data_IF_664761043420
#
_entry.id   IF_664761043420
#
_cell.length_a   1.000
_cell.length_b   1.000
_cell.length_c   1.000
_cell.angle_alpha   90.00
_cell.angle_beta   90.00
_cell.angle_gamma   90.00
#
_symmetry.space_group_name_H-M   'P 1'
#
loop_
_entity.id
_entity.type
_entity.pdbx_description
1 polymer ?
#
# COMPACT_ATOMS: atom_id res chain seq x y z
N UNK A 1 99.71 -35.93 -5.42
CA UNK A 1 99.91 -35.52 -3.31
C UNK A 1 99.43 -34.25 -3.83
N UNK A 2 99.03 -33.71 -2.85
CA UNK A 2 97.62 -33.14 -2.23
C UNK A 2 97.93 -31.42 -2.01
N UNK A 3 96.61 -30.79 -2.13
CA UNK A 3 96.39 -29.88 -1.36
C UNK A 3 94.45 -29.42 -2.10
N UNK A 4 93.72 -29.36 -1.43
CA UNK A 4 93.51 -28.64 -0.34
C UNK A 4 93.23 -27.08 -0.10
N UNK A 5 91.67 -26.87 -0.65
CA UNK A 5 91.40 -25.19 0.26
C UNK A 5 90.28 -25.43 0.26
N UNK A 6 89.42 -26.44 0.96
CA UNK A 6 87.99 -26.03 1.81
C UNK A 6 88.12 -24.32 2.85
N UNK A 7 87.89 -23.54 2.55
CA UNK A 7 87.34 -23.25 3.41
C UNK A 7 86.72 -21.74 2.70
N UNK A 8 85.26 -20.75 3.09
CA UNK A 8 84.84 -20.03 2.96
C UNK A 8 83.47 -20.30 2.16
N UNK A 9 82.48 -21.04 2.62
CA UNK A 9 81.19 -20.95 2.36
C UNK A 9 80.12 -20.55 3.35
N UNK A 10 80.22 -20.08 4.24
CA UNK A 10 79.69 -19.86 5.42
C UNK A 10 79.90 -18.50 6.46
N UNK A 11 80.11 -16.99 5.71
CA UNK A 11 79.64 -16.11 6.56
C UNK A 11 79.51 -15.02 5.48
N UNK A 12 78.33 -15.17 4.59
CA UNK A 12 77.02 -14.08 4.51
C UNK A 12 75.23 -14.66 4.56
N UNK A 13 74.97 -14.96 5.65
CA UNK A 13 73.93 -15.16 5.54
C UNK A 13 73.71 -14.45 7.34
N UNK A 14 73.85 -13.15 7.51
CA UNK A 14 73.85 -12.86 8.85
C UNK A 14 73.00 -11.34 8.62
N UNK A 15 72.17 -10.69 9.05
CA UNK A 15 71.73 -9.01 8.75
C UNK A 15 70.80 -8.28 7.63
N UNK A 16 69.91 -8.92 7.36
CA UNK A 16 68.19 -8.46 6.66
C UNK A 16 66.80 -9.46 7.26
N UNK A 17 66.65 -9.05 8.18
CA UNK A 17 65.15 -9.71 9.10
C UNK A 17 64.95 -8.84 10.47
N UNK A 18 64.97 -7.59 10.53
CA UNK A 18 65.02 -6.44 11.43
C UNK A 18 64.36 -4.98 10.62
N UNK A 19 63.49 -5.29 9.30
CA UNK A 19 62.88 -4.00 8.79
C UNK A 19 61.98 -4.36 7.94
N UNK A 20 61.43 -5.57 8.48
CA UNK A 20 60.43 -6.54 7.73
C UNK A 20 58.99 -6.70 8.52
N UNK A 21 58.58 -6.32 9.84
CA UNK A 21 57.49 -6.33 10.51
C UNK A 21 56.94 -5.01 10.82
N UNK A 22 56.86 -3.92 10.57
CA UNK A 22 56.58 -2.22 10.87
C UNK A 22 55.73 -2.27 9.73
N UNK A 23 55.89 -2.74 8.53
CA UNK A 23 55.31 -2.21 7.04
C UNK A 23 53.99 -3.47 6.80
N UNK A 24 53.59 -4.13 7.24
CA UNK A 24 52.50 -5.23 7.10
C UNK A 24 51.83 -4.83 7.97
N UNK A 25 51.85 -4.29 9.21
CA UNK A 25 50.63 -3.34 9.93
C UNK A 25 50.07 -2.60 9.45
N UNK A 26 50.76 -1.58 8.95
CA UNK A 26 50.29 -0.82 8.26
C UNK A 26 48.94 -0.83 7.22
N UNK A 27 49.70 -1.46 5.84
CA UNK A 27 48.81 -1.76 4.90
C UNK A 27 47.27 -2.37 5.50
N UNK A 28 47.54 -3.12 6.14
CA UNK A 28 45.92 -4.12 6.76
C UNK A 28 45.32 -2.93 7.43
N UNK A 29 45.75 -1.78 8.57
CA UNK A 29 44.87 -1.09 8.86
C UNK A 29 44.30 -0.20 7.71
N UNK A 30 44.80 0.28 6.79
CA UNK A 30 44.04 1.11 5.86
C UNK A 30 43.31 0.84 4.99
N UNK A 31 43.64 -0.89 4.62
CA UNK A 31 42.40 -1.32 3.86
C UNK A 31 41.32 -1.87 4.60
N UNK A 32 41.71 -1.96 6.00
CA UNK A 32 40.52 -1.98 6.79
C UNK A 32 39.22 -1.38 7.15
N UNK A 33 40.20 0.04 7.13
CA UNK A 33 39.70 1.09 7.15
C UNK A 33 38.82 1.83 5.52
N UNK A 34 39.75 1.45 4.41
CA UNK A 34 38.64 1.50 3.32
C UNK A 34 37.63 0.81 3.29
N UNK A 35 37.99 -0.67 3.54
CA UNK A 35 36.77 -1.34 3.34
C UNK A 35 35.34 -0.97 4.12
N UNK A 36 35.44 -0.21 5.17
CA UNK A 36 34.83 0.14 6.22
C UNK A 36 33.62 1.62 5.77
N UNK A 37 34.76 2.36 5.22
CA UNK A 37 34.04 3.50 4.16
C UNK A 37 33.50 3.33 3.21
N UNK A 38 34.26 1.89 2.40
CA UNK A 38 33.43 1.60 1.15
C UNK A 38 31.52 0.22 1.69
N UNK A 39 32.31 -0.36 2.31
CA UNK A 39 30.85 -0.84 3.12
C UNK A 39 29.35 0.64 3.28
N UNK A 40 29.68 1.39 4.10
CA UNK A 40 28.99 2.28 4.33
C UNK A 40 28.11 2.76 3.31
N UNK A 41 28.91 2.77 2.06
CA UNK A 41 28.36 3.25 0.91
C UNK A 41 27.68 2.93 0.21
N UNK A 42 27.55 1.22 0.24
CA UNK A 42 27.03 -0.02 -0.48
C UNK A 42 25.87 0.15 -0.08
N UNK A 43 26.11 0.07 1.74
CA UNK A 43 24.35 -0.31 2.11
C UNK A 43 23.69 1.25 2.23
N UNK A 44 24.27 2.00 1.82
CA UNK A 44 23.37 3.61 1.71
C UNK A 44 22.60 3.44 0.32
N UNK A 45 23.78 3.00 -0.74
CA UNK A 45 23.19 2.65 -2.38
C UNK A 45 22.28 2.12 -2.42
N UNK A 46 22.21 0.52 -1.53
CA UNK A 46 21.02 -0.11 -1.30
C UNK A 46 19.61 0.21 -1.00
N UNK A 47 19.97 1.01 0.05
CA UNK A 47 18.66 1.56 0.50
C UNK A 47 18.37 2.61 -0.33
N UNK A 48 18.87 3.56 -0.84
CA UNK A 48 18.44 4.49 -1.59
C UNK A 48 17.51 3.80 -2.70
N UNK A 49 18.33 2.78 -3.47
CA UNK A 49 17.40 2.14 -4.58
C UNK A 49 16.76 1.23 -4.17
N UNK A 50 16.71 0.60 -2.83
CA UNK A 50 15.21 -0.12 -2.49
C UNK A 50 13.92 1.17 -2.05
N UNK A 51 14.35 2.32 -1.87
CA UNK A 51 13.63 3.20 -1.64
C UNK A 51 12.68 3.79 -2.85
N UNK A 52 13.39 3.80 -3.84
CA UNK A 52 13.61 4.34 -4.99
C UNK A 52 12.06 2.93 -5.97
N UNK A 53 12.85 2.04 -5.71
CA UNK A 53 12.20 0.24 -6.65
C UNK A 53 10.53 0.47 -5.65
N UNK A 54 10.44 0.63 -4.55
CA UNK A 54 9.29 1.53 -4.10
C UNK A 54 8.08 2.39 -4.20
N UNK A 55 8.84 3.54 -4.65
CA UNK A 55 8.12 4.97 -4.90
C UNK A 55 7.77 4.30 -6.56
N UNK A 56 8.28 3.85 -7.27
CA UNK A 56 7.96 2.95 -8.86
C UNK A 56 6.98 2.45 -8.32
N UNK A 57 6.87 1.25 -8.11
CA UNK A 57 6.01 0.39 -7.69
C UNK A 57 4.74 0.60 -7.06
N UNK A 58 4.42 1.53 -5.85
CA UNK A 58 3.41 2.33 -5.96
C UNK A 58 2.72 3.35 -6.70
N UNK A 59 3.40 3.45 -7.37
CA UNK A 59 2.96 4.78 -8.62
C UNK A 59 3.02 3.86 -10.44
N UNK A 60 3.15 2.47 -10.12
CA UNK A 60 2.95 1.21 -11.40
C UNK A 60 1.05 1.03 -11.35
N UNK A 61 0.14 1.05 -10.47
CA UNK A 61 -1.22 1.11 -10.71
C UNK A 61 -1.76 1.99 -11.49
N UNK A 62 -2.61 1.29 -12.14
CA UNK A 62 -3.56 2.05 -12.85
C UNK A 62 -4.52 2.93 -12.16
N UNK A 63 -4.76 3.04 -11.09
CA UNK A 63 -6.15 3.72 -10.47
C UNK A 63 -4.91 4.41 -9.54
N UNK A 64 -5.44 5.68 -9.50
CA UNK A 64 -4.93 6.67 -8.92
C UNK A 64 -4.87 6.89 -7.42
N UNK A 65 -6.16 6.39 -6.80
CA UNK A 65 -6.33 6.14 -5.52
C UNK A 65 -5.90 4.97 -4.58
N UNK A 66 -5.20 3.88 -5.84
CA UNK A 66 -4.43 3.02 -5.10
C UNK A 66 -3.08 3.22 -4.97
N UNK A 67 -2.64 3.92 -6.22
CA UNK A 67 -1.04 4.75 -5.53
C UNK A 67 -0.86 5.50 -5.13
N UNK A 68 -1.98 6.32 -4.40
CA UNK A 68 -2.15 6.70 -3.63
C UNK A 68 -1.86 6.63 -1.98
N UNK A 69 -2.47 5.36 -1.59
CA UNK A 69 -2.40 4.96 -0.61
C UNK A 69 -1.50 3.98 -0.06
N UNK A 70 -0.83 3.46 -1.43
CA UNK A 70 0.56 2.58 -1.37
C UNK A 70 1.60 3.95 -0.69
N UNK A 71 1.83 5.04 -1.84
CA UNK A 71 2.74 6.11 -1.07
C UNK A 71 2.07 6.14 0.55
N UNK A 72 1.24 6.42 0.81
CA UNK A 72 0.96 6.82 2.50
C UNK A 72 1.35 5.99 3.14
N UNK A 73 1.00 4.82 2.51
CA UNK A 73 1.66 3.64 3.48
C UNK A 73 3.19 3.43 3.92
N UNK A 74 4.04 3.76 2.80
CA UNK A 74 5.86 3.72 2.62
C UNK A 74 6.04 4.81 3.72
N UNK A 75 5.48 6.04 3.49
CA UNK A 75 5.60 7.16 4.56
C UNK A 75 5.65 6.34 6.02
N UNK A 76 4.66 6.28 6.10
CA UNK A 76 3.67 5.79 8.04
C UNK A 76 4.55 4.94 8.03
N UNK A 77 4.77 4.00 7.39
CA UNK A 77 6.02 2.72 7.72
C UNK A 77 7.36 2.92 8.09
N UNK A 78 7.55 4.38 7.32
CA UNK A 78 8.53 5.30 7.66
C UNK A 78 9.70 4.60 6.94
N UNK A 79 9.30 3.88 6.02
CA UNK A 79 10.42 3.04 4.61
C UNK A 79 10.95 4.40 3.85
N UNK A 80 10.64 5.53 3.84
CA UNK A 80 10.75 6.77 3.46
C UNK A 80 10.80 7.77 4.77
N UNK A 81 12.20 8.65 4.98
CA UNK A 81 11.84 9.31 5.77
C UNK A 81 11.42 11.16 5.60
N UNK A 82 10.41 10.85 6.33
CA UNK A 82 9.76 12.55 5.87
C UNK A 82 9.58 13.35 6.62
N UNK A 83 10.65 13.55 7.65
CA UNK A 83 10.95 13.81 8.70
C UNK A 83 10.84 15.44 9.09
N UNK A 84 10.73 16.35 7.59
CA UNK A 84 10.00 17.63 7.82
C UNK A 84 8.56 17.09 7.08
N UNK A 85 8.15 16.64 6.51
CA UNK A 85 6.55 16.44 6.06
C UNK A 85 7.40 17.36 4.55
N UNK A 86 7.97 17.10 3.96
CA UNK A 86 8.27 17.84 2.80
C UNK A 86 7.16 16.91 1.78
N UNK A 87 7.77 15.68 1.46
CA UNK A 87 7.02 14.91 1.02
C UNK A 87 5.07 14.69 1.04
N UNK A 88 4.88 14.55 2.12
CA UNK A 88 3.82 14.58 2.32
C UNK A 88 2.92 16.31 1.92
N UNK A 89 3.30 17.44 1.63
CA UNK A 89 3.39 18.47 1.60
C UNK A 89 3.47 19.24 0.05
N UNK A 90 4.75 18.46 -0.50
CA UNK A 90 4.59 18.41 -2.32
C UNK A 90 3.23 17.27 -2.97
N UNK A 91 3.18 16.03 -1.81
CA UNK A 91 2.38 15.04 -2.43
C UNK A 91 0.66 15.64 -2.72
N UNK A 92 0.15 16.92 -1.71
CA UNK A 92 -0.51 18.06 -1.81
C UNK A 92 -0.10 18.70 -3.03
N UNK A 93 0.64 19.60 -3.49
CA UNK A 93 1.06 20.43 -3.76
C UNK A 93 0.98 20.57 -5.21
N UNK A 94 1.35 18.95 -5.41
CA UNK A 94 1.53 18.62 -7.56
C UNK A 94 0.71 17.71 -7.28
N UNK A 95 -0.82 17.56 -6.57
CA UNK A 95 -1.89 17.13 -7.24
C UNK A 95 -2.33 16.88 -8.27
N UNK A 96 -2.10 16.04 -9.51
CA UNK A 96 -2.74 15.94 -10.78
C UNK A 96 -3.73 17.04 -10.84
N UNK A 97 -3.89 18.24 -11.20
CA UNK A 97 -5.15 18.84 -11.54
C UNK A 97 -5.68 18.07 -12.52
N UNK A 98 -6.58 16.98 -12.51
CA UNK A 98 -7.49 15.98 -13.71
C UNK A 98 -8.12 17.14 -14.33
N UNK A 99 -7.78 17.83 -15.23
CA UNK A 99 -8.67 18.92 -15.86
C UNK A 99 -9.38 17.77 -16.43
N UNK A 100 -10.92 18.01 -15.68
CA UNK A 100 -12.33 17.79 -15.52
C UNK A 100 -12.98 17.95 -17.08
N UNK A 101 -12.80 16.95 -18.12
CA UNK A 101 -13.01 17.69 -19.21
C UNK A 101 -13.77 17.36 -19.31
N UNK A 102 -14.19 18.22 -20.46
CA UNK A 102 -15.48 19.48 -20.96
C UNK A 102 -17.18 18.68 -20.85
N UNK A 103 -17.62 18.79 -19.71
CA UNK A 103 -18.72 18.47 -19.99
C UNK A 103 -19.60 17.93 -21.38
N UNK A 104 -19.58 17.22 -22.15
CA UNK A 104 -19.97 16.47 -23.18
C UNK A 104 -21.55 15.87 -22.74
N UNK A 105 -22.78 16.31 -22.75
CA UNK A 105 -24.07 16.27 -22.62
C UNK A 105 -24.35 14.81 -22.62
N UNK A 106 -23.71 13.96 -22.43
CA UNK A 106 -23.83 12.29 -22.87
C UNK A 106 -24.35 11.92 -21.33
N UNK A 107 -24.81 11.37 -21.42
CA UNK A 107 -25.65 11.30 -19.56
C UNK A 107 -25.09 9.74 -19.34
N UNK A 108 -23.64 9.51 -20.04
CA UNK A 108 -23.12 8.07 -19.28
C UNK A 108 -22.60 8.55 -17.65
N UNK A 109 -22.64 8.11 -17.01
CA UNK A 109 -22.26 8.22 -15.43
C UNK A 109 -21.35 8.03 -15.95
N UNK A 110 -20.50 9.23 -15.53
CA UNK A 110 -18.90 9.65 -15.39
C UNK A 110 -18.35 8.48 -14.36
N UNK A 111 -16.94 7.80 -14.43
CA UNK A 111 -16.65 6.98 -13.43
C UNK A 111 -16.59 7.25 -12.15
N UNK A 112 -16.82 8.58 -11.68
CA UNK A 112 -16.75 9.09 -10.29
C UNK A 112 -18.34 8.85 -9.52
N UNK A 113 -19.47 9.19 -10.50
CA UNK A 113 -20.63 8.71 -10.14
C UNK A 113 -20.32 7.25 -9.47
N UNK A 114 -20.43 6.41 -10.25
CA UNK A 114 -20.29 4.83 -10.14
C UNK A 114 -19.83 4.48 -9.36
N UNK A 115 -18.11 5.22 -8.32
CA UNK A 115 -17.39 4.75 -7.06
C UNK A 115 -18.46 5.49 -5.99
N UNK A 116 -18.90 6.60 -6.53
CA UNK A 116 -19.62 7.35 -5.08
C UNK A 116 -20.86 6.89 -4.89
N UNK A 117 -21.36 6.25 -5.74
CA UNK A 117 -22.95 5.18 -5.68
C UNK A 117 -22.57 3.82 -4.65
N UNK A 118 -21.66 3.34 -5.38
CA UNK A 118 -20.55 2.27 -4.81
C UNK A 118 -20.32 2.27 -3.45
N UNK A 119 -19.60 3.35 -3.13
CA UNK A 119 -19.23 3.72 -1.50
C UNK A 119 -20.66 4.01 -0.58
N UNK A 120 -21.68 4.76 -1.42
CA UNK A 120 -22.87 4.98 -0.74
C UNK A 120 -23.94 3.46 0.20
N UNK A 121 -23.66 2.89 -1.01
CA UNK A 121 -24.48 1.26 -1.02
C UNK A 121 -23.88 1.28 -0.01
N UNK A 122 -22.37 0.92 0.02
CA UNK A 122 -21.58 -0.22 0.98
C UNK A 122 -21.82 0.42 2.17
N UNK A 123 -21.96 1.82 2.76
CA UNK A 123 -22.50 2.15 4.19
C UNK A 123 -23.77 2.12 4.44
N UNK A 124 -24.37 2.53 3.25
CA UNK A 124 -26.03 1.82 3.80
C UNK A 124 -26.25 0.42 4.02
N UNK A 125 -25.77 -0.83 3.05
CA UNK A 125 -25.52 -2.12 4.12
C UNK A 125 -24.86 -2.02 5.51
N UNK A 126 -24.21 -1.40 5.85
CA UNK A 126 -23.21 -1.27 6.84
C UNK A 126 -24.71 -0.46 7.93
N UNK A 127 -25.13 0.83 7.73
CA UNK A 127 -25.94 1.02 8.64
C UNK A 127 -27.12 -0.25 8.86
N UNK A 128 -27.58 -0.99 7.99
CA UNK A 128 -28.73 -1.94 7.88
C UNK A 128 -27.79 -3.13 8.80
N UNK A 129 -26.52 -3.55 9.05
CA UNK A 129 -25.91 -4.41 9.61
C UNK A 129 -25.92 -4.17 10.95
N UNK A 130 -25.94 -2.70 11.44
CA UNK A 130 -26.08 -1.67 12.45
C UNK A 130 -27.67 -1.41 12.86
N UNK A 131 -28.74 -1.72 12.07
CA UNK A 131 -30.17 -1.87 12.87
C UNK A 131 -30.29 -0.53 12.42
N UNK A 132 -29.78 0.59 11.77
CA UNK A 132 -29.93 1.56 11.82
C UNK A 132 -30.93 1.79 10.16
N UNK A 133 -32.29 1.95 10.42
CA UNK A 133 -32.95 2.10 9.26
C UNK A 133 -32.93 3.31 8.31
N UNK A 134 -33.21 4.41 9.22
CA UNK A 134 -33.18 5.51 8.83
C UNK A 134 -31.83 6.41 7.95
N UNK A 135 -30.84 5.76 9.20
CA UNK A 135 -29.63 6.26 7.96
C UNK A 135 -29.09 5.60 6.55
N UNK A 136 -29.89 4.26 6.90
CA UNK A 136 -29.71 3.36 5.77
C UNK A 136 -30.77 3.78 4.80
N UNK A 137 -31.61 4.21 4.72
CA UNK A 137 -32.93 4.31 4.03
C UNK A 137 -31.96 5.86 2.75
N UNK A 138 -31.60 6.94 3.71
CA UNK A 138 -30.85 8.18 3.59
C UNK A 138 -29.37 8.12 2.76
N UNK A 139 -28.60 6.98 3.16
CA UNK A 139 -27.14 6.55 2.23
C UNK A 139 -27.95 5.16 0.57
N UNK A 140 -29.18 4.51 1.02
CA UNK A 140 -29.22 3.76 -0.43
C UNK A 140 -30.54 5.55 -1.33
N UNK A 141 -30.52 6.27 -0.86
CA UNK A 141 -31.12 7.27 -1.65
C UNK A 141 -30.47 7.84 -2.30
N UNK A 142 -29.56 8.69 -1.53
CA UNK A 142 -28.07 9.03 -1.87
C UNK A 142 -27.23 8.32 -2.90
N UNK A 143 -27.05 7.12 -2.70
CA UNK A 143 -26.35 5.76 -3.73
C UNK A 143 -27.26 5.87 -5.24
N UNK A 144 -28.69 6.07 -5.16
CA UNK A 144 -29.79 5.74 -6.28
C UNK A 144 -29.34 7.41 -7.06
N UNK A 145 -29.56 8.46 -6.05
CA UNK A 145 -29.38 9.84 -6.85
C UNK A 145 -27.86 10.17 -7.44
N UNK A 146 -26.81 9.35 -6.78
CA UNK A 146 -25.59 9.51 -7.75
C UNK A 146 -25.53 8.76 -8.98
N UNK A 147 -26.11 7.39 -8.84
CA UNK A 147 -25.88 6.68 -10.04
C UNK A 147 -27.84 6.05 -10.55
N UNK A 148 -28.64 6.74 -11.12
CA UNK A 148 -30.03 6.15 -10.97
C UNK A 148 -30.50 4.62 -11.49
N UNK A 149 -29.07 4.17 -12.81
CA UNK A 149 -29.26 3.17 -12.95
C UNK A 149 -28.75 1.79 -12.33
N UNK A 150 -28.30 2.13 -11.10
CA UNK A 150 -28.12 1.13 -10.02
C UNK A 150 -29.79 0.64 -9.17
N UNK A 151 -30.31 -0.35 -10.44
CA UNK A 151 -31.53 -0.90 -9.96
C UNK A 151 -31.39 -1.31 -8.32
N UNK A 152 -30.60 -2.26 -7.81
CA UNK A 152 -30.67 -3.13 -6.54
C UNK A 152 -30.72 -2.07 -5.69
N UNK A 153 -30.08 -0.78 -5.45
CA UNK A 153 -30.31 0.24 -5.08
C UNK A 153 -31.40 1.02 -4.41
N UNK A 154 -32.13 1.43 -5.78
CA UNK A 154 -33.53 1.34 -5.78
C UNK A 154 -34.39 0.74 -4.96
N UNK A 155 -34.54 -1.13 -5.42
CA UNK A 155 -35.24 -2.06 -4.80
C UNK A 155 -35.37 -1.56 -3.35
N UNK A 156 -33.70 -2.07 -3.12
CA UNK A 156 -33.56 -1.80 -1.41
C UNK A 156 -34.32 -0.56 -1.03
N UNK A 157 -34.70 -0.09 -1.05
CA UNK A 157 -34.33 1.66 -0.71
C UNK A 157 -36.35 1.95 -0.81
N UNK A 158 -36.85 1.38 -1.91
CA UNK A 158 -38.35 0.72 -1.47
C UNK A 158 -38.58 -0.18 -0.92
N UNK A 159 -38.15 -1.04 -0.37
CA UNK A 159 -38.27 -2.00 0.26
C UNK A 159 -38.40 -1.76 2.26
N UNK A 160 -36.85 -0.96 2.08
CA UNK A 160 -36.79 -0.15 3.25
C UNK A 160 -37.90 0.92 3.55
N UNK A 161 -38.01 1.90 2.60
CA UNK A 161 -39.54 2.79 2.94
C UNK A 161 -40.66 2.26 3.29
N UNK A 162 -41.58 0.89 2.68
CA UNK A 162 -41.95 0.77 3.04
C UNK A 162 -42.49 -0.15 4.45
N UNK A 163 -41.25 0.00 5.20
CA UNK A 163 -41.05 -0.31 6.90
C UNK A 163 -41.10 0.66 7.60
N UNK A 164 -42.36 0.96 8.35
CA UNK A 164 -42.29 2.03 9.46
C UNK A 164 -41.34 1.67 10.91
N UNK A 165 -41.65 0.30 11.09
CA UNK A 165 -41.50 -0.60 12.66
C UNK A 165 -40.56 -1.90 11.78
N UNK A 166 -39.72 -2.49 12.22
CA UNK A 166 -39.15 -3.90 12.31
C UNK A 166 -38.76 -4.41 13.43
N UNK A 167 -39.98 -5.48 13.68
CA UNK A 167 -39.82 -6.50 14.89
C UNK A 167 -38.82 -7.62 14.84
N UNK A 168 -38.44 -8.25 13.18
CA UNK A 168 -37.88 -8.98 12.68
C UNK A 168 -36.72 -8.34 11.74
N UNK A 169 -35.75 -7.76 12.14
CA UNK A 169 -34.46 -7.85 10.64
C UNK A 169 -34.24 -8.89 10.09
N UNK A 170 -34.17 -9.99 10.25
CA UNK A 170 -33.84 -10.86 9.67
C UNK A 170 -34.71 -11.16 8.80
N UNK A 171 -36.11 -11.88 8.93
CA UNK A 171 -36.84 -11.92 8.25
C UNK A 171 -37.78 -11.26 7.23
N UNK A 172 -37.49 -9.26 7.72
CA UNK A 172 -38.00 -8.67 7.25
C UNK A 172 -37.26 -7.67 6.46
N UNK A 173 -36.06 -7.77 6.55
CA UNK A 173 -34.80 -7.18 5.81
C UNK A 173 -34.00 -8.07 5.79
N UNK A 174 -33.13 -8.26 6.13
CA UNK A 174 -31.70 -9.58 5.89
C UNK A 174 -32.04 -10.37 4.72
N UNK A 175 -33.04 -11.30 4.60
CA UNK A 175 -33.23 -12.50 3.89
C UNK A 175 -33.88 -12.19 3.16
N UNK A 176 -35.17 -11.23 2.59
CA UNK A 176 -35.80 -10.72 1.35
C UNK A 176 -34.35 -10.14 0.70
N UNK A 177 -33.64 -8.80 1.12
CA UNK A 177 -32.22 -8.60 0.50
C UNK A 177 -31.24 -9.59 0.12
N UNK A 178 -30.92 -10.37 0.85
CA UNK A 178 -29.95 -11.53 0.26
C UNK A 178 -30.78 -12.30 -0.70
N UNK A 179 -31.75 -12.79 -0.73
CA UNK A 179 -32.32 -13.80 -2.08
C UNK A 179 -32.59 -12.87 -3.20
N UNK A 180 -33.43 -11.35 -2.74
CA UNK A 180 -33.60 -10.62 -4.27
C UNK A 180 -33.08 -9.86 -4.38
N UNK A 181 -32.23 -9.21 -4.03
CA UNK A 181 -30.97 -7.91 -4.02
C UNK A 181 -29.75 -8.08 -3.73
N UNK A 182 -29.43 -9.22 -3.99
CA UNK A 182 -27.92 -10.02 -3.53
C UNK A 182 -26.70 -9.77 -5.11
N UNK A 183 -27.25 -9.07 -6.11
CA UNK A 183 -26.63 -9.06 -7.52
C UNK A 183 -26.00 -7.89 -7.17
N UNK A 184 -23.95 -8.48 -7.27
CA UNK A 184 -23.18 -7.06 -6.85
C UNK A 184 -23.06 -6.52 -5.25
N UNK A 185 -23.75 -7.36 -4.42
CA UNK A 185 -23.90 -7.20 -3.59
C UNK A 185 -22.25 -7.60 -2.91
N UNK A 186 -21.72 -6.98 -1.69
CA UNK A 186 -19.85 -7.21 -1.51
C UNK A 186 -20.40 -8.74 -0.49
N UNK A 187 -19.65 -9.72 -0.42
CA UNK A 187 -19.69 -10.90 -0.26
C UNK A 187 -19.18 -10.57 1.38
N UNK A 188 -18.78 -9.94 2.09
CA UNK A 188 -18.40 -9.29 3.73
C UNK A 188 -19.76 -9.28 4.26
N UNK A 189 -20.61 -8.32 3.64
CA UNK A 189 -22.07 -7.97 3.77
C UNK A 189 -23.01 -9.14 3.71
N UNK A 190 -23.09 -9.76 2.03
CA UNK A 190 -23.66 -10.81 2.56
C UNK A 190 -23.84 -12.08 3.59
N UNK A 191 -22.91 -12.41 3.72
CA UNK A 191 -22.29 -13.24 4.61
C UNK A 191 -22.69 -13.24 6.39
N UNK A 192 -22.54 -11.75 6.44
CA UNK A 192 -23.09 -11.12 7.79
C UNK A 192 -24.33 -10.75 7.81
N UNK A 193 -24.93 -10.47 6.84
CA UNK A 193 -26.78 -10.43 6.56
C UNK A 193 -27.27 -12.11 6.95
N UNK A 194 -26.95 -12.98 6.08
CA UNK A 194 -27.09 -14.39 6.25
C UNK A 194 -26.89 -14.64 7.74
N UNK A 195 -25.61 -14.50 8.32
CA UNK A 195 -25.67 -15.33 9.65
C UNK A 195 -26.40 -14.18 10.42
N UNK A 196 -26.42 -13.23 10.41
CA UNK A 196 -27.56 -11.90 11.56
C UNK A 196 -28.82 -12.54 11.19
N UNK A 197 -29.25 -12.61 10.08
CA UNK A 197 -30.13 -12.92 10.03
C UNK A 197 -31.22 -14.59 9.64
N UNK A 198 -30.49 -15.36 10.00
CA UNK A 198 -30.65 -16.87 9.90
C UNK A 198 -31.38 -17.10 8.93
N UNK A 199 -30.91 -16.57 7.38
CA UNK A 199 -31.71 -16.76 6.26
C UNK A 199 -31.36 -18.26 5.86
N UNK A 200 -32.21 -19.13 5.72
CA UNK A 200 -32.25 -20.00 5.53
C UNK A 200 -32.51 -20.45 3.63
#
# INVERSE_FOLDING_TARGET
MPENNNENFIQKTTLVVLGGIIGASITGLANYLLQKDNQGATVQLARDKFQSDLIIQSLASSNFTQALNNLNFIIDAQLIEDSQGKIKAAAIKYQPKIETSNPNPNPNPTSNSTEIASSLERKGFQALLSRNLEQSQKLFESAYNAYPTYHNVDEINKLLKSKKEISDWGQQIYCPIVKQYSWKMPADVKQQMISQGNCK
#
